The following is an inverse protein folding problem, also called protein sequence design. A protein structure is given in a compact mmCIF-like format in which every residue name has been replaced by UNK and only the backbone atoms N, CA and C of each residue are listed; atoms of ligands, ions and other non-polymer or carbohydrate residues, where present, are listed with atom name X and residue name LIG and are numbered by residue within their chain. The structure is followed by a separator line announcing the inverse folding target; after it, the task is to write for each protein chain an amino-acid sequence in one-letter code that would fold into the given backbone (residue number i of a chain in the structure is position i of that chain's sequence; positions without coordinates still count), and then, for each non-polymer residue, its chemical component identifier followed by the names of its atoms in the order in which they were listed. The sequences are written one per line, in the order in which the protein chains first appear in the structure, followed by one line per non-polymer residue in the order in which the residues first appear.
data_IF_416239712963
#
_entry.id   IF_416239712963
#
_cell.length_a   1.000
_cell.length_b   1.000
_cell.length_c   1.000
_cell.angle_alpha   90.00
_cell.angle_beta   90.00
_cell.angle_gamma   90.00
#
_symmetry.space_group_name_H-M   'P 1'
#
loop_
_entity.id
_entity.type
_entity.pdbx_description
1 polymer ?
#
# COMPACT_ATOMS: atom_id res chain seq x y z
N UNK A 1 -1.30 -13.10 -17.36
CA UNK A 1 -2.39 -12.02 -16.89
C UNK A 1 -1.24 -10.70 -17.71
N UNK A 2 -1.84 -9.91 -19.06
CA UNK A 2 -0.52 -8.64 -18.84
C UNK A 2 -1.03 -7.12 -18.56
N UNK A 3 -2.24 -7.04 -18.43
CA UNK A 3 -2.60 -6.01 -17.53
C UNK A 3 -4.29 -6.09 -17.60
N UNK A 4 -4.59 -6.16 -16.11
CA UNK A 4 -6.22 -6.18 -15.39
C UNK A 4 -5.88 -6.35 -13.84
N UNK A 5 -7.07 -6.50 -13.48
CA UNK A 5 -7.05 -6.22 -12.11
C UNK A 5 -7.53 -7.68 -11.73
N UNK A 6 -7.00 -8.51 -10.29
CA UNK A 6 -7.03 -9.43 -9.58
C UNK A 6 -8.01 -9.66 -8.18
N UNK A 7 -8.32 -7.86 -7.73
CA UNK A 7 -8.59 -7.75 -6.32
C UNK A 7 -10.33 -7.87 -6.22
N UNK A 8 -10.62 -7.98 -4.69
CA UNK A 8 -12.21 -7.60 -4.45
C UNK A 8 -12.59 -6.37 -4.05
N UNK A 9 -13.68 -6.18 -4.02
CA UNK A 9 -14.14 -4.88 -3.06
C UNK A 9 -15.25 -5.39 -2.04
N UNK A 10 -15.30 -4.95 -1.29
CA UNK A 10 -16.56 -5.31 0.32
C UNK A 10 -16.93 -4.03 0.23
N UNK A 11 -18.54 -4.22 -0.10
CA UNK A 11 -19.13 -3.24 0.29
C UNK A 11 -20.10 -3.15 1.37
N UNK A 12 -21.08 -2.12 1.55
CA UNK A 12 -21.99 -2.37 2.32
C UNK A 12 -23.24 -2.90 1.99
N UNK A 13 -23.95 -3.36 2.99
CA UNK A 13 -25.29 -3.59 3.04
C UNK A 13 -26.06 -2.84 2.19
N UNK A 14 -26.15 -2.03 1.29
CA UNK A 14 -27.50 -0.59 1.15
C UNK A 14 -26.82 -0.97 -0.56
N UNK A 15 -25.68 -1.23 -0.61
CA UNK A 15 -25.26 -1.55 -2.75
C UNK A 15 -26.08 -1.91 -3.17
N UNK A 16 -27.06 -1.04 -4.33
CA UNK A 16 -27.33 -1.68 -5.50
C UNK A 16 -26.63 -2.47 -6.23
N UNK A 17 -26.49 -3.81 -6.49
CA UNK A 17 -25.51 -4.69 -6.64
C UNK A 17 -26.06 -4.74 -8.49
N UNK A 18 -26.91 -4.55 -8.95
CA UNK A 18 -27.48 -3.94 -10.57
C UNK A 18 -26.98 -2.78 -11.20
N UNK A 19 -26.75 -2.11 -10.26
CA UNK A 19 -25.82 -0.48 -10.66
C UNK A 19 -24.43 -0.35 -10.09
N UNK A 20 -24.13 -1.69 -9.89
CA UNK A 20 -22.53 -1.40 -9.41
C UNK A 20 -21.29 -1.33 -10.39
N UNK A 21 -20.77 -0.16 -9.98
CA UNK A 21 -20.18 0.13 -11.34
C UNK A 21 -18.80 0.96 -9.97
N UNK A 22 -17.75 1.07 -11.33
CA UNK A 22 -16.37 1.87 -10.25
C UNK A 22 -16.31 2.92 -9.39
N UNK A 23 -17.39 3.68 -9.31
CA UNK A 23 -18.11 4.72 -8.10
C UNK A 23 -18.63 3.89 -7.00
N UNK A 24 -19.31 3.03 -7.39
CA UNK A 24 -19.84 2.39 -6.21
C UNK A 24 -19.18 2.42 -5.08
N UNK A 25 -19.23 3.15 -3.73
CA UNK A 25 -18.62 3.01 -2.22
C UNK A 25 -18.56 1.77 -1.64
N UNK A 26 -16.68 1.75 -1.50
CA UNK A 26 -16.35 -0.12 -0.90
C UNK A 26 -15.75 0.66 0.64
N UNK A 27 -15.80 -0.15 1.20
CA UNK A 27 -14.88 0.06 2.29
C UNK A 27 -13.71 -0.84 2.26
N UNK A 28 -13.21 -1.69 1.42
CA UNK A 28 -12.39 -2.38 1.69
C UNK A 28 -12.08 -2.72 0.03
N UNK A 29 -10.64 -2.73 -1.00
CA UNK A 29 -10.24 -2.80 -1.56
C UNK A 29 -8.59 -3.82 -1.43
N UNK A 30 -8.86 -5.23 -2.04
CA UNK A 30 -7.89 -5.96 -1.41
C UNK A 30 -7.78 -6.81 -2.72
N UNK A 31 -6.59 -7.17 -3.27
CA UNK A 31 -5.83 -7.98 -4.39
C UNK A 31 -4.62 -7.45 -5.22
N UNK A 32 -4.12 -8.36 -5.90
CA UNK A 32 -3.37 -8.11 -7.22
C UNK A 32 -3.74 -6.95 -8.03
N UNK A 33 -3.30 -6.30 -8.70
CA UNK A 33 -3.23 -5.61 -9.70
C UNK A 33 -1.98 -5.65 -10.49
N UNK A 34 -1.90 -5.76 -11.90
CA UNK A 34 -0.94 -6.39 -12.91
C UNK A 34 -1.47 -5.88 -14.11
N UNK A 35 -0.54 -4.31 -14.18
CA UNK A 35 -1.10 -3.59 -15.81
C UNK A 35 0.80 -3.70 -15.84
N UNK A 36 1.40 -3.92 -17.28
CA UNK A 36 2.79 -3.97 -17.78
C UNK A 36 3.66 -4.45 -16.61
N UNK A 37 5.15 -3.64 -16.94
CA UNK A 37 5.90 -4.00 -16.02
C UNK A 37 6.13 -2.85 -15.13
N UNK A 38 4.85 -2.12 -14.86
CA UNK A 38 5.06 -0.91 -13.73
C UNK A 38 4.68 -1.06 -12.87
N UNK A 39 3.02 -1.68 -12.84
CA UNK A 39 2.13 -2.17 -11.71
C UNK A 39 1.92 -3.50 -11.94
N UNK A 40 2.91 -3.75 -10.53
CA UNK A 40 2.89 -5.21 -10.13
C UNK A 40 2.35 -5.20 -8.35
N UNK A 41 1.18 -4.80 -7.90
CA UNK A 41 1.36 -4.51 -6.57
C UNK A 41 -0.33 -5.03 -6.37
N UNK A 42 0.26 -5.71 -4.92
CA UNK A 42 -1.48 -5.69 -4.32
C UNK A 42 -2.01 -4.73 -3.49
N UNK A 43 -3.13 -4.24 -3.80
CA UNK A 43 -3.62 -3.27 -3.55
C UNK A 43 -4.15 -3.54 -1.65
N UNK A 44 -4.23 -2.96 -1.05
CA UNK A 44 -4.87 -2.30 0.49
C UNK A 44 -5.58 -1.06 0.77
N UNK A 45 -6.69 -1.13 0.17
CA UNK A 45 -7.05 0.34 0.52
C UNK A 45 -8.78 0.24 1.38
N UNK A 46 -8.61 1.27 2.07
CA UNK A 46 -9.66 1.11 3.21
C UNK A 46 -10.22 2.24 2.75
N UNK A 47 -11.34 2.49 2.93
CA UNK A 47 -12.54 3.88 3.33
C UNK A 47 -12.81 4.17 4.81
N UNK A 48 -12.34 5.37 5.00
CA UNK A 48 -12.47 5.72 6.45
C UNK A 48 -12.46 7.10 6.57
N UNK A 49 -13.23 8.23 7.16
CA UNK A 49 -13.65 9.29 7.45
C UNK A 49 -14.13 9.86 6.17
N UNK A 50 -14.76 9.56 5.22
CA UNK A 50 -15.51 9.45 4.07
C UNK A 50 -13.89 9.93 3.10
N UNK A 51 -12.84 9.07 3.01
CA UNK A 51 -11.90 9.30 2.12
C UNK A 51 -11.27 7.67 2.12
N UNK A 52 -10.65 7.64 0.85
CA UNK A 52 -9.96 6.65 0.35
C UNK A 52 -8.54 6.86 0.86
N UNK A 53 -7.91 5.36 1.36
CA UNK A 53 -6.97 5.44 2.15
C UNK A 53 -5.97 3.89 1.03
N UNK A 54 -4.78 4.09 0.94
CA UNK A 54 -4.01 3.38 -0.08
C UNK A 54 -3.17 3.00 0.67
N UNK A 55 -2.24 1.86 1.38
CA UNK A 55 -1.10 1.63 1.97
C UNK A 55 -0.31 2.07 1.08
N UNK A 56 1.02 2.96 1.85
CA UNK A 56 1.93 3.33 0.86
C UNK A 56 2.95 1.96 1.20
N UNK A 57 3.20 1.00 1.67
CA UNK A 57 3.91 -0.28 1.18
C UNK A 57 3.63 -0.64 0.27
N UNK A 58 4.86 -0.97 -0.77
CA UNK A 58 4.34 -1.94 -1.88
C UNK A 58 4.54 -3.26 -1.92
N UNK A 59 3.59 -3.65 -1.47
CA UNK A 59 3.59 -5.04 -1.92
C UNK A 59 3.30 -5.83 -2.91
N UNK A 60 4.40 -7.12 -3.53
CA UNK A 60 4.72 -7.47 -5.05
C UNK A 60 3.56 -8.37 -5.42
N UNK A 61 3.03 -8.61 -5.84
CA UNK A 61 1.94 -9.98 -6.30
C UNK A 61 2.58 -10.84 -6.76
N UNK A 62 2.76 -11.99 -7.11
CA UNK A 62 2.96 -13.49 -8.07
C UNK A 62 2.27 -12.84 -8.98
N UNK A 63 3.70 -13.24 -10.27
CA UNK A 63 3.05 -13.24 -11.89
C UNK A 63 3.36 -14.47 -12.43
N UNK A 64 3.20 -15.56 -11.80
CA UNK A 64 3.39 -16.93 -12.43
C UNK A 64 1.85 -17.41 -12.91
N UNK A 65 1.49 -18.25 -13.63
CA UNK A 65 0.42 -19.18 -14.29
C UNK A 65 -0.52 -20.09 -13.22
N UNK A 66 0.03 -20.31 -12.06
CA UNK A 66 -0.69 -20.51 -10.69
C UNK A 66 -1.53 -19.82 -10.00
N UNK A 67 -2.25 -20.96 -9.38
CA UNK A 67 -3.51 -20.28 -8.27
C UNK A 67 -2.51 -19.84 -6.97
N UNK A 68 -2.79 -18.06 -6.59
CA UNK A 68 -2.04 -18.14 -5.47
C UNK A 68 -3.34 -17.79 -4.61
N UNK A 69 -3.08 -17.92 -2.86
CA UNK A 69 -3.83 -17.41 -1.65
C UNK A 69 -3.37 -15.91 -1.77
N UNK A 70 -4.30 -15.00 -1.41
CA UNK A 70 -4.26 -13.38 -0.62
C UNK A 70 -5.22 -13.48 0.46
N UNK A 71 -4.68 -13.26 1.04
CA UNK A 71 -5.21 -13.20 3.09
C UNK A 71 -4.97 -11.91 3.55
N UNK A 72 -5.83 -10.89 3.95
CA UNK A 72 -5.79 -9.74 4.70
C UNK A 72 -6.36 -9.81 6.07
N UNK A 73 -5.67 -9.66 7.04
CA UNK A 73 -6.17 -9.40 8.26
C UNK A 73 -5.92 -8.43 8.91
N UNK A 74 -7.00 -7.85 9.36
CA UNK A 74 -7.39 -6.75 10.26
C UNK A 74 -8.10 -6.90 11.57
N UNK A 75 -7.02 -5.83 12.34
CA UNK A 75 -7.49 -6.74 13.87
C UNK A 75 -8.02 -5.10 14.78
N UNK A 76 -8.58 -4.81 15.67
CA UNK A 76 -9.73 -3.87 15.94
C UNK A 76 -8.36 -3.46 16.55
N UNK A 77 -7.06 -3.61 17.41
CA UNK A 77 -6.17 -3.15 17.54
C UNK A 77 -5.34 -2.15 16.45
N UNK A 78 -5.90 -2.16 14.92
CA UNK A 78 -5.53 -1.35 14.19
C UNK A 78 -4.27 -2.13 13.46
N UNK A 79 -3.69 -2.69 13.82
CA UNK A 79 -3.03 -3.76 13.36
C UNK A 79 -3.49 -4.37 12.31
N UNK A 80 -2.64 -4.64 11.30
CA UNK A 80 -2.90 -5.36 9.60
C UNK A 80 -1.90 -6.71 9.19
N UNK A 81 -2.23 -7.51 8.84
CA UNK A 81 -1.67 -8.52 7.98
C UNK A 81 -2.03 -8.83 6.68
N UNK A 82 -0.73 -8.74 5.88
CA UNK A 82 -0.95 -9.90 4.41
C UNK A 82 0.02 -10.69 4.22
N UNK A 83 -1.00 -11.76 4.04
CA UNK A 83 -0.06 -13.07 3.73
C UNK A 83 -0.27 -13.08 2.18
N UNK A 84 0.14 -14.17 1.85
CA UNK A 84 0.51 -14.36 0.04
C UNK A 84 0.63 -16.27 0.59
N UNK A 85 0.20 -16.88 0.36
CA UNK A 85 0.36 -17.98 -0.03
C UNK A 85 0.34 -18.91 1.50
N UNK A 86 0.29 -18.13 2.22
CA UNK A 86 0.17 -18.72 3.81
C UNK A 86 1.15 -18.16 4.56
N UNK A 87 2.51 -17.48 3.78
CA UNK A 87 3.62 -16.60 4.59
C UNK A 87 3.08 -15.28 4.26
N UNK A 88 3.26 -14.25 5.84
CA UNK A 88 3.28 -12.89 6.29
C UNK A 88 4.31 -12.72 5.24
N UNK A 89 4.12 -10.98 4.42
CA UNK A 89 4.97 -10.67 3.85
C UNK A 89 5.12 -9.07 4.33
N UNK A 90 3.81 -9.05 4.77
CA UNK A 90 3.67 -7.12 5.47
C UNK A 90 2.75 -7.65 6.54
N UNK A 91 2.79 -6.30 7.34
CA UNK A 91 2.74 -6.58 9.24
C UNK A 91 2.80 -4.85 9.03
N UNK A 92 1.83 -4.63 9.75
CA UNK A 92 2.39 -2.88 10.42
C UNK A 92 0.67 -2.26 10.84
N UNK A 93 0.73 -1.17 11.40
CA UNK A 93 -0.54 -0.70 12.14
C UNK A 93 -0.95 0.69 10.74
N UNK A 94 -2.21 0.32 11.31
CA UNK A 94 -2.63 1.12 9.63
C UNK A 94 -2.67 2.14 10.02
N UNK A 95 -2.62 3.10 11.44
CA UNK A 95 -2.47 4.24 11.51
C UNK A 95 -0.99 4.60 10.75
N UNK A 96 0.12 4.62 10.90
CA UNK A 96 1.58 4.87 10.57
C UNK A 96 1.25 4.40 8.87
N UNK A 97 0.67 3.49 8.45
CA UNK A 97 1.01 2.85 7.08
C UNK A 97 -0.01 3.67 6.24
N UNK A 98 -1.23 4.02 6.60
CA UNK A 98 -2.26 4.76 5.60
C UNK A 98 -2.42 6.11 6.03
N UNK A 99 -1.18 7.12 7.12
CA UNK A 99 -0.65 8.36 7.35
C UNK A 99 -2.06 8.48 8.27
N UNK A 100 -2.75 8.49 8.94
CA UNK A 100 -3.75 8.61 9.55
C UNK A 100 -3.64 9.90 10.39
N UNK A 101 -2.30 9.85 10.67
CA UNK A 101 -1.79 10.75 12.26
C UNK A 101 -1.63 12.29 11.62
N UNK A 102 -1.36 11.93 10.30
CA UNK A 102 -1.33 13.56 9.46
C UNK A 102 -2.90 14.19 9.00
N UNK A 103 -3.54 13.47 9.09
CA UNK A 103 -5.23 14.24 9.00
C UNK A 103 -5.40 14.70 10.61
N UNK A 104 -4.48 13.59 12.07
CA UNK A 104 -4.87 13.71 12.62
C UNK A 104 -4.70 16.06 13.35
N UNK A 105 -3.22 15.95 12.74
CA UNK A 105 -2.46 17.60 12.52
C UNK A 105 -3.68 18.08 12.14
N UNK A 106 -4.00 18.31 10.31
CA UNK A 106 -4.64 19.03 10.31
C UNK A 106 -5.98 19.18 10.79
N UNK A 107 -7.09 18.38 11.57
CA UNK A 107 -8.23 18.22 11.92
C UNK A 107 -7.45 19.14 12.80
N UNK A 108 -6.82 18.60 13.75
CA UNK A 108 -6.57 19.76 15.28
C UNK A 108 -6.30 21.16 14.82
N UNK A 109 -5.06 21.51 13.80
CA UNK A 109 -4.66 22.77 13.31
C UNK A 109 -6.23 24.03 12.79
N UNK A 110 -6.94 22.79 12.03
CA UNK A 110 -8.66 23.46 11.66
C UNK A 110 -9.30 23.62 12.76
N UNK A 111 -9.53 22.83 13.65
CA UNK A 111 -10.23 23.32 15.29
C UNK A 111 -9.69 24.54 15.72
N UNK A 112 -8.30 23.77 15.90
CA UNK A 112 -7.33 25.56 16.43
C UNK A 112 -7.56 26.88 16.01
N UNK A 113 -7.50 26.16 14.35
CA UNK A 113 -7.95 27.84 13.78
C UNK A 113 -10.00 28.19 13.97
N UNK A 114 -10.55 27.43 13.98
CA UNK A 114 -11.85 27.79 14.21
C UNK A 114 -12.01 28.58 15.65
N UNK A 115 -10.94 28.37 16.69
CA UNK A 115 -10.67 29.00 18.01
C UNK A 115 -9.86 30.19 18.08
N UNK A 116 -9.26 30.53 16.76
CA UNK A 116 -8.82 31.61 16.32
C UNK A 116 -9.34 32.51 15.91
N UNK A 117 -10.57 32.50 15.61
CA UNK A 117 -11.90 33.45 14.49
C UNK A 117 -12.32 33.93 16.32
N UNK A 118 -12.28 33.54 17.00
CA UNK A 118 -12.66 34.26 18.44
C UNK A 118 -11.56 35.02 19.18
N UNK A 119 -10.05 35.15 18.67
CA UNK A 119 -8.86 35.85 18.92
C UNK A 119 -8.41 37.19 17.78
N UNK A 120 -9.55 37.56 17.05
CA UNK A 120 -9.38 38.92 16.62
C UNK A 120 -9.04 40.06 17.51
N UNK A 121 -8.50 40.11 18.20
CA UNK A 121 -8.01 41.62 18.85
C UNK A 121 -6.57 41.14 19.48
N UNK A 122 -5.99 42.22 19.43
CA UNK A 122 -4.35 42.46 19.68
C UNK A 122 -3.45 41.30 20.20
N UNK A 123 -2.50 41.37 19.41
CA UNK A 123 -0.67 40.73 19.38
C UNK A 123 -0.13 40.65 17.74
N UNK A 124 -0.73 41.77 16.96
CA UNK A 124 0.58 41.35 16.34
C UNK A 124 1.77 42.20 16.51
N UNK A 125 2.75 41.65 17.31
CA UNK A 125 4.17 42.44 17.55
C UNK A 125 5.06 40.83 17.32
N UNK A 126 5.91 41.33 16.02
CA UNK A 126 7.39 41.19 16.06
C UNK A 126 8.09 39.93 16.34
N UNK A 127 7.77 38.74 15.80
CA UNK A 127 8.50 37.66 15.57
C UNK A 127 9.86 37.53 15.87
N UNK A 128 10.56 38.86 14.58
CA UNK A 128 11.88 38.50 14.24
C UNK A 128 13.54 38.89 14.66
N UNK A 129 13.02 38.71 16.30
CA UNK A 129 14.39 39.29 16.73
C UNK A 129 14.91 38.75 18.19
N UNK A 130 14.70 37.27 18.17
CA UNK A 130 15.52 36.22 19.03
C UNK A 130 15.77 35.09 18.34
N UNK A 131 17.37 35.52 17.23
CA UNK A 131 18.42 34.32 17.99
C UNK A 131 19.58 35.24 18.43
N UNK A 132 20.05 34.94 19.47
CA UNK A 132 21.44 34.43 19.45
C UNK A 132 22.06 34.54 20.96
N UNK A 133 22.81 32.94 20.80
CA UNK A 133 22.85 32.05 22.25
C UNK A 133 23.79 33.02 23.52
N UNK A 134 23.05 32.69 24.41
CA UNK A 134 24.09 33.84 25.76
C UNK A 134 24.91 32.89 26.65
N UNK A 135 26.02 32.49 25.56
CA UNK A 135 26.83 31.63 26.05
C UNK A 135 28.26 31.78 25.50
N UNK A 136 28.42 33.01 24.67
CA UNK A 136 29.83 32.96 23.70
C UNK A 136 30.46 34.38 24.97
N UNK A 137 31.68 33.66 25.62
CA UNK A 137 33.12 34.58 26.46
C UNK A 137 34.00 35.03 24.92
N UNK A 138 34.70 36.31 25.74
CA UNK A 138 35.53 36.66 24.83
C UNK A 138 36.65 35.62 23.92
N UNK A 139 36.81 35.39 23.18
CA UNK A 139 37.95 34.27 22.51
C UNK A 139 39.47 35.43 22.75
N UNK A 140 40.35 34.89 23.28
CA UNK A 140 41.49 35.26 23.83
C UNK A 140 42.53 36.17 22.54
N UNK A 141 41.59 35.83 21.26
CA UNK A 141 42.68 35.97 20.27
C UNK A 141 42.37 37.69 19.59
N UNK A 142 41.28 38.12 19.95
CA UNK A 142 40.82 39.24 19.59
C UNK A 142 41.63 40.56 19.66
N UNK A 143 41.46 41.05 18.81
CA UNK A 143 42.91 42.30 18.66
C UNK A 143 41.55 43.67 18.55
N UNK A 144 41.32 44.35 19.58
CA UNK A 144 41.20 45.36 19.90
C UNK A 144 40.92 46.62 18.88
N UNK A 145 41.99 46.91 18.27
CA UNK A 145 42.81 47.61 17.41
C UNK A 145 42.37 47.66 15.88
N UNK A 146 41.67 46.51 15.52
CA UNK A 146 41.08 46.02 14.22
C UNK A 146 39.93 45.10 13.94
N UNK A 147 39.24 44.66 15.23
CA UNK A 147 37.41 44.29 15.37
C UNK A 147 37.08 45.11 16.29
N UNK A 148 37.24 46.35 16.50
CA UNK A 148 36.74 47.71 17.58
C UNK A 148 36.44 46.79 18.94
N UNK A 149 35.57 48.01 19.56
CA UNK A 149 35.20 47.72 21.10
C UNK A 149 34.35 46.64 21.62
N UNK A 150 34.37 45.84 22.43
CA UNK A 150 33.05 44.95 22.87
C UNK A 150 32.32 45.47 23.81
N UNK A 151 31.00 45.41 23.49
CA UNK A 151 30.07 45.94 23.90
C UNK A 151 29.39 44.74 25.56
N UNK A 152 29.76 45.40 26.49
CA UNK A 152 28.97 44.60 27.85
C UNK A 152 27.81 45.79 27.66
N UNK A 153 26.90 44.24 28.49
CA UNK A 153 25.74 44.62 29.13
C UNK A 153 26.08 45.59 30.46
N UNK A 154 24.92 46.45 30.62
CA UNK A 154 24.95 46.83 32.28
C UNK A 154 24.09 45.77 33.27
N UNK A 155 24.70 46.38 34.50
CA UNK A 155 24.20 45.11 35.85
C UNK A 155 23.02 45.46 35.59
N UNK A 156 22.02 44.75 36.51
CA UNK A 156 20.95 44.59 36.50
C UNK A 156 20.23 45.56 37.59
N UNK A 157 19.30 46.14 37.41
CA UNK A 157 19.25 47.20 38.73
C UNK A 157 17.69 45.96 39.32
N UNK A 158 17.91 45.58 40.27
CA UNK A 158 17.02 45.55 41.54
C UNK A 158 15.70 46.50 41.55
N UNK A 159 14.49 45.17 41.62
CA UNK A 159 13.43 45.95 42.39
C UNK A 159 11.78 46.15 41.49
N UNK A 160 11.10 44.98 41.32
CA UNK A 160 9.89 44.93 40.98
C UNK A 160 9.29 43.51 41.43
N UNK A 161 9.59 43.54 42.43
CA UNK A 161 8.56 42.11 43.34
C UNK A 161 7.39 41.74 42.58
N UNK A 162 7.24 40.88 41.51
CA UNK A 162 6.17 39.97 41.33
C UNK A 162 5.72 38.74 41.93
N UNK A 163 4.96 38.88 42.95
CA UNK A 163 4.46 37.90 43.46
C UNK A 163 3.83 36.99 42.55
N UNK A 164 4.03 35.30 42.98
CA UNK A 164 3.37 34.64 42.33
C UNK A 164 4.08 33.83 40.94
N UNK A 165 4.93 33.93 40.40
CA UNK A 165 5.32 33.34 39.31
C UNK A 165 6.20 31.86 40.24
N UNK A 166 5.23 31.32 40.48
CA UNK A 166 5.09 29.78 40.92
C UNK A 166 6.16 28.89 39.82
N UNK A 167 7.00 28.88 39.38
CA UNK A 167 7.75 27.85 38.18
C UNK A 167 8.18 28.31 37.16
N UNK A 168 9.01 28.40 36.45
CA UNK A 168 9.14 27.48 35.11
C UNK A 168 8.19 27.11 34.60
N UNK A 169 7.65 28.15 33.39
CA UNK A 169 6.64 27.28 31.78
C UNK A 169 7.62 27.05 31.15
N UNK A 170 8.20 25.97 31.83
CA UNK A 170 8.78 24.74 30.64
C UNK A 170 7.59 24.56 30.51
N UNK A 171 7.46 24.84 29.30
CA UNK A 171 6.09 23.78 28.49
C UNK A 171 6.60 22.84 27.80
N UNK A 172 7.02 21.56 28.95
CA UNK A 172 7.07 20.43 28.31
C UNK A 172 5.47 20.29 28.78
N UNK A 173 4.63 20.47 28.21
CA UNK A 173 2.95 20.44 27.99
C UNK A 173 3.18 18.64 27.43
N UNK A 174 3.47 18.00 29.21
CA UNK A 174 2.99 16.49 29.08
C UNK A 174 1.88 16.24 28.39
N UNK A 175 1.62 15.54 27.36
CA UNK A 175 1.04 15.06 26.61
C UNK A 175 0.04 14.04 26.95
N UNK A 176 -0.70 14.41 28.44
CA UNK A 176 -1.64 13.09 28.89
C UNK A 176 -1.95 12.09 27.84
N UNK A 177 -1.73 10.70 28.05
CA UNK A 177 -1.80 9.92 27.12
C UNK A 177 -3.66 9.80 27.07
N UNK A 178 -4.02 11.29 25.86
CA UNK A 178 -5.22 11.35 26.51
C UNK A 178 -6.14 10.76 24.88
N UNK A 179 -6.61 9.74 25.87
CA UNK A 179 -7.60 8.82 24.29
C UNK A 179 -7.11 8.81 23.05
N UNK A 180 -5.66 8.96 23.31
CA UNK A 180 -5.71 8.59 21.50
C UNK A 180 -5.94 7.41 21.06
N UNK A 181 -6.17 6.61 21.26
CA UNK A 181 -6.68 5.67 20.75
C UNK A 181 -7.95 5.44 20.30
N UNK A 182 -8.97 6.35 20.79
CA UNK A 182 -10.31 5.79 21.18
C UNK A 182 -11.16 6.40 19.99
N UNK A 183 -10.58 7.19 18.96
CA UNK A 183 -11.35 7.86 17.63
C UNK A 183 -11.02 7.37 16.46
N UNK A 184 -10.48 5.71 16.44
CA UNK A 184 -9.99 5.00 15.07
C UNK A 184 -10.86 3.62 15.40
N UNK A 185 -11.83 3.38 14.47
CA UNK A 185 -12.00 1.99 15.08
C UNK A 185 -12.73 1.85 13.53
N UNK A 186 -12.27 0.04 13.78
CA UNK A 186 -12.92 -0.25 12.36
C UNK A 186 -14.22 -0.16 12.20
N UNK A 187 -14.76 -0.01 13.54
CA UNK A 187 -16.45 0.07 13.70
C UNK A 187 -17.04 0.43 12.89
N UNK A 188 -16.42 1.49 11.76
CA UNK A 188 -16.35 1.93 10.60
C UNK A 188 -17.15 1.25 9.43
N UNK A 189 -16.97 0.01 9.59
CA UNK A 189 -17.43 -1.06 8.39
C UNK A 189 -18.85 -1.85 9.30
N UNK A 190 -19.98 -1.18 10.15
CA UNK A 190 -20.67 -1.55 10.53
C UNK A 190 -21.68 -2.85 10.03
N UNK A 191 -21.68 -2.20 8.35
CA UNK A 191 -22.38 -3.02 7.46
C UNK A 191 -22.26 -3.48 6.29
N UNK A 192 -20.94 -4.59 6.67
CA UNK A 192 -20.73 -5.05 5.17
C UNK A 192 -21.88 -6.57 5.11
N UNK A 193 -21.98 -6.46 3.52
CA UNK A 193 -23.33 -6.81 2.51
C UNK A 193 -23.00 -7.52 1.34
N UNK A 194 -21.86 -7.12 1.07
CA UNK A 194 -21.55 -7.91 -0.61
C UNK A 194 -20.35 -7.96 -0.40
N UNK A 195 -19.67 -8.72 -1.08
CA UNK A 195 -18.49 -8.59 -2.28
C UNK A 195 -18.58 -8.52 -3.52
N UNK A 196 -18.16 -7.26 -3.96
CA UNK A 196 -18.24 -7.49 -5.85
C UNK A 196 -16.45 -7.74 -6.36
N UNK A 197 -16.40 -8.26 -7.64
CA UNK A 197 -15.30 -8.30 -8.82
C UNK A 197 -15.76 -6.94 -9.55
N UNK A 198 -15.12 -5.82 -9.52
CA UNK A 198 -15.14 -4.94 -10.14
C UNK A 198 -13.98 -4.71 -11.12
N UNK A 199 -13.81 -5.03 -11.68
CA UNK A 199 -12.60 -5.23 -12.48
C UNK A 199 -12.38 -5.19 -13.97
N UNK A 200 -10.84 -4.40 -14.38
CA UNK A 200 -11.00 -4.49 -15.68
C UNK A 200 -9.72 -5.72 -16.19
N UNK A 201 -9.80 -5.98 -17.58
CA UNK A 201 -8.71 -6.98 -17.98
C UNK A 201 -8.61 -6.74 -19.50
N UNK A 202 -7.67 -6.74 -20.12
CA UNK A 202 -7.26 -6.53 -21.29
C UNK A 202 -7.46 -8.40 -22.03
N UNK A 203 -6.56 -9.23 -21.04
CA UNK A 203 -6.91 -10.63 -21.72
C UNK A 203 -7.73 -11.59 -20.55
N UNK A 204 -8.07 -11.83 -20.68
CA UNK A 204 -9.44 -12.80 -19.96
C UNK A 204 -8.26 -13.90 -19.26
N UNK A 205 -9.06 -14.62 -18.64
CA UNK A 205 -8.64 -16.36 -18.15
C UNK A 205 -8.67 -16.49 -16.26
N UNK A 206 -8.62 -15.19 -15.58
CA UNK A 206 -8.15 -15.02 -14.51
C UNK A 206 -9.17 -15.71 -13.78
N UNK A 207 -9.09 -16.80 -12.96
CA UNK A 207 -10.30 -17.56 -12.42
C UNK A 207 -10.08 -17.29 -10.45
N UNK A 208 -11.09 -17.00 -10.01
CA UNK A 208 -11.00 -16.58 -8.52
C UNK A 208 -12.19 -18.07 -7.87
N UNK A 209 -11.48 -18.16 -6.84
CA UNK A 209 -12.50 -19.31 -6.48
C UNK A 209 -11.98 -19.18 -4.62
N UNK A 210 -12.64 -19.92 -3.48
CA UNK A 210 -12.12 -19.66 -2.76
C UNK A 210 -12.50 -18.54 -1.64
N UNK A 211 -13.65 -17.49 -1.79
CA UNK A 211 -13.63 -16.95 -1.34
C UNK A 211 -14.08 -16.79 0.45
N UNK A 212 -13.55 -16.12 1.16
CA UNK A 212 -13.73 -16.44 2.69
C UNK A 212 -13.79 -15.56 3.43
N UNK A 213 -14.46 -14.82 4.14
CA UNK A 213 -14.45 -13.55 5.22
C UNK A 213 -14.82 -14.44 6.68
N UNK A 214 -14.27 -14.13 7.08
CA UNK A 214 -14.32 -14.60 9.00
C UNK A 214 -13.30 -14.01 10.38
N UNK A 215 -13.89 -13.67 11.00
CA UNK A 215 -13.80 -13.13 12.33
C UNK A 215 -12.14 -14.24 12.72
N UNK A 216 -12.44 -15.39 12.35
CA UNK A 216 -11.21 -16.36 13.09
C UNK A 216 -10.07 -16.42 12.08
N UNK A 217 -8.60 -15.64 12.57
CA UNK A 217 -7.79 -16.23 11.51
C UNK A 217 -6.38 -17.41 11.67
N UNK A 218 -7.11 -18.37 12.55
CA UNK A 218 -6.99 -19.77 12.84
C UNK A 218 -8.05 -20.48 11.96
N UNK A 219 -8.82 -20.25 11.73
CA UNK A 219 -9.92 -20.88 10.81
C UNK A 219 -9.90 -20.63 9.63
N UNK A 220 -9.18 -19.05 8.86
CA UNK A 220 -8.77 -18.69 7.95
C UNK A 220 -7.14 -19.80 7.00
N UNK A 221 -6.50 -19.73 8.16
CA UNK A 221 -5.43 -20.43 7.78
C UNK A 221 -5.52 -21.84 7.41
N UNK A 222 -6.44 -22.85 8.23
CA UNK A 222 -7.10 -24.07 8.27
C UNK A 222 -8.04 -24.38 6.86
N UNK A 223 -8.52 -23.04 6.58
CA UNK A 223 -9.39 -23.22 5.50
C UNK A 223 -8.53 -23.01 4.05
N UNK A 224 -6.86 -22.29 4.02
CA UNK A 224 -6.49 -21.99 2.97
C UNK A 224 -5.84 -23.24 2.93
N UNK A 225 -5.11 -23.65 3.83
CA UNK A 225 -4.48 -25.16 3.89
C UNK A 225 -5.22 -26.20 3.02
N UNK A 226 -6.68 -26.15 3.64
CA UNK A 226 -7.54 -27.65 2.95
C UNK A 226 -8.23 -27.00 1.42
N UNK A 227 -7.94 -25.68 1.02
CA UNK A 227 -8.39 -25.07 -0.38
C UNK A 227 -7.16 -25.33 -1.01
N UNK A 228 -6.86 -24.44 -1.12
CA UNK A 228 -5.40 -23.86 -2.08
C UNK A 228 -3.95 -24.72 -1.76
N UNK A 229 -3.91 -24.95 -0.38
CA UNK A 229 -2.74 -25.90 0.27
C UNK A 229 -2.86 -27.23 -0.78
N UNK A 230 -3.66 -27.59 -1.14
CA UNK A 230 -3.68 -28.85 -1.58
C UNK A 230 -4.60 -28.70 -2.79
N UNK A 231 -4.58 -27.62 -3.88
CA UNK A 231 -4.48 -27.56 -4.89
C UNK A 231 -3.19 -27.45 -5.64
N UNK A 232 -2.63 -26.53 -5.31
CA UNK A 232 -1.12 -26.42 -5.61
C UNK A 232 -0.16 -27.19 -6.11
N UNK A 233 -0.07 -28.26 -5.55
CA UNK A 233 0.75 -29.80 -5.85
C UNK A 233 0.65 -30.02 -7.12
N UNK A 234 -1.03 -30.81 -6.92
CA UNK A 234 -1.45 -31.14 -8.40
C UNK A 234 -1.23 -30.46 -9.57
N UNK A 235 -1.72 -28.98 -9.06
CA UNK A 235 -1.92 -27.73 -10.41
C UNK A 235 -0.39 -27.99 -10.89
N UNK A 236 0.69 -28.23 -10.45
CA UNK A 236 2.34 -27.84 -10.80
C UNK A 236 2.60 -28.84 -11.45
N UNK A 237 1.91 -30.55 -11.32
CA UNK A 237 2.42 -31.80 -11.42
C UNK A 237 1.83 -31.58 -12.93
N UNK A 238 0.40 -31.43 -13.30
CA UNK A 238 -0.49 -31.20 -14.50
C UNK A 238 0.05 -30.57 -15.43
N UNK A 239 0.69 -29.21 -14.87
CA UNK A 239 1.13 -28.06 -15.80
C UNK A 239 2.82 -28.57 -16.26
N UNK A 240 2.94 -29.13 -16.00
CA UNK A 240 4.65 -30.20 -15.95
C UNK A 240 4.60 -31.38 -17.10
N UNK A 241 3.39 -31.60 -16.53
CA UNK A 241 2.66 -33.01 -17.69
C UNK A 241 2.49 -32.43 -19.20
N UNK A 242 1.38 -31.23 -19.05
CA UNK A 242 1.00 -30.58 -20.32
C UNK A 242 2.18 -29.85 -21.24
N UNK A 243 3.19 -29.01 -20.33
CA UNK A 243 4.76 -28.75 -20.87
C UNK A 243 4.86 -29.66 -21.84
N UNK A 244 5.66 -31.05 -21.05
CA UNK A 244 6.42 -32.34 -21.95
C UNK A 244 4.75 -32.43 -23.04
N UNK A 245 3.66 -32.57 -23.06
CA UNK A 245 3.40 -33.02 -24.47
C UNK A 245 3.18 -32.09 -25.08
N UNK A 246 3.34 -30.56 -24.81
CA UNK A 246 3.25 -29.39 -25.93
C UNK A 246 4.63 -29.24 -26.60
N UNK A 247 5.71 -30.08 -25.74
CA UNK A 247 6.88 -29.96 -26.30
C UNK A 247 7.33 -31.13 -27.28
N UNK A 248 6.50 -32.37 -26.83
CA UNK A 248 6.64 -33.45 -27.94
C UNK A 248 5.97 -32.95 -28.82
N UNK A 249 4.57 -32.67 -28.60
CA UNK A 249 3.60 -32.82 -29.89
C UNK A 249 4.62 -31.75 -30.79
N UNK A 250 5.25 -30.36 -30.80
CA UNK A 250 5.83 -29.39 -31.51
C UNK A 250 6.93 -30.10 -32.02
N UNK A 251 7.43 -30.99 -31.41
CA UNK A 251 8.95 -31.99 -32.23
C UNK A 251 8.40 -32.63 -33.24
N UNK A 252 6.51 -33.62 -33.06
CA UNK A 252 6.44 -34.29 -33.68
C UNK A 252 5.70 -33.67 -35.18
N UNK A 253 5.47 -31.85 -35.07
CA UNK A 253 5.22 -31.61 -36.06
C UNK A 253 6.37 -30.79 -36.71
N UNK A 254 7.47 -30.51 -36.34
CA UNK A 254 8.42 -30.05 -36.87
C UNK A 254 9.77 -31.08 -37.67
N UNK A 255 9.11 -32.45 -36.95
CA UNK A 255 9.50 -33.62 -37.65
C UNK A 255 8.86 -33.90 -38.95
N UNK A 256 7.55 -33.76 -39.19
CA UNK A 256 6.74 -33.92 -39.91
C UNK A 256 7.03 -32.76 -41.01
N UNK A 257 6.98 -31.75 -40.71
CA UNK A 257 7.09 -30.65 -41.57
C UNK A 257 8.98 -30.70 -42.52
N UNK A 258 9.85 -31.09 -41.69
CA UNK A 258 11.13 -31.71 -42.35
C UNK A 258 10.91 -32.80 -43.21
N UNK A 259 10.18 -33.84 -42.94
CA UNK A 259 9.82 -35.13 -43.66
C UNK A 259 8.79 -34.75 -44.75
N UNK A 260 7.67 -33.88 -45.18
CA UNK A 260 7.19 -32.80 -46.07
C UNK A 260 7.96 -32.26 -46.80
N UNK A 261 8.95 -31.40 -46.44
CA UNK A 261 9.83 -30.64 -47.13
C UNK A 261 10.73 -31.99 -47.75
N UNK A 262 11.40 -32.70 -47.45
CA UNK A 262 12.19 -33.44 -48.34
C UNK A 262 11.04 -34.35 -48.94
N UNK A 263 9.76 -34.36 -48.80
CA UNK A 263 9.39 -35.00 -49.89
C UNK A 263 9.04 -34.17 -51.33
N UNK A 264 8.72 -33.29 -50.68
CA UNK A 264 8.46 -31.82 -51.89
C UNK A 264 9.98 -32.04 -53.00
N UNK A 265 10.95 -31.82 -52.33
CA UNK A 265 12.52 -31.65 -52.99
C UNK A 265 12.27 -32.95 -53.75
N UNK A 266 12.59 -34.30 -53.24
CA UNK A 266 12.23 -35.48 -53.91
C UNK A 266 11.37 -35.33 -55.39
N UNK A 267 10.36 -35.24 -55.59
CA UNK A 267 9.48 -34.83 -56.57
C UNK A 267 9.63 -33.29 -57.21
N UNK A 268 10.62 -32.46 -56.99
CA UNK A 268 10.97 -31.66 -58.10
C UNK A 268 12.12 -32.74 -59.03
N UNK A 269 13.28 -33.37 -57.78
CA UNK A 269 14.06 -33.75 -58.61
C UNK A 269 13.75 -34.79 -59.61
N UNK A 270 12.93 -35.69 -59.02
CA UNK A 270 12.17 -36.86 -60.03
C UNK A 270 11.61 -36.11 -60.96
N UNK A 271 11.21 -34.67 -61.37
CA UNK A 271 10.50 -34.40 -62.25
C UNK A 271 11.13 -34.11 -63.67
N UNK A 272 12.80 -33.48 -63.05
CA UNK A 272 13.61 -32.84 -64.12
C UNK A 272 13.94 -34.69 -64.68
N UNK A 273 14.28 -35.52 -64.08
CA UNK A 273 15.39 -36.60 -65.08
C UNK A 273 13.79 -37.39 -65.85
N UNK A 274 12.98 -37.00 -66.19
CA UNK A 274 12.09 -37.58 -66.80
C UNK A 274 12.05 -37.12 -68.25
N UNK A 275 12.30 -35.86 -68.17
CA UNK A 275 12.27 -34.89 -69.67
C UNK A 275 13.28 -35.32 -70.40
N UNK A 276 14.09 -36.05 -70.53
CA UNK A 276 15.16 -36.62 -71.29
C UNK A 276 15.29 -37.90 -72.01
N UNK A 277 14.02 -38.61 -72.33
CA UNK A 277 13.59 -39.98 -73.05
C UNK A 277 12.58 -39.56 -73.85
N UNK A 278 12.29 -39.08 -74.86
CA UNK A 278 12.09 -39.31 -76.02
C UNK A 278 12.31 -38.69 -77.39
#
# INVERSE_FOLDING_TARGET
MDCGGGYIKVFPSDLDQKNMNGKSQYYIMFGPDICGFDIKKVHVILYFKNQYHSNKKTIRCKVDGFTHLYTLILRPDLSYEVKIDGQSIESGSIEYDWNLMSLKKMEKTSAESRDWDQVESDKAQDWEKHFLDAGASKPSDWNSELDGDWLQKPPYQDGLKAEGIDKDVWLHREMKPANYLTQYDLSEFENIGAVGLELWQVRSGTIFDNFLITDDEEYAERFGKATWGETKGPEKEMDAIQAKEEVKKAREEDEELLVGKFHSHSSHFSRFHRQGEL
#
